data_IF_380164243058
#
_entry.id   IF_380164243058
#
_cell.length_a   1.000
_cell.length_b   1.000
_cell.length_c   1.000
_cell.angle_alpha   90.00
_cell.angle_beta   90.00
_cell.angle_gamma   90.00
#
_symmetry.space_group_name_H-M   'P 1'
#
loop_
_entity.id
_entity.type
_entity.pdbx_description
1 polymer ?
#
# COMPACT_ATOMS: atom_id res chain seq x y z
N UNK A 1 2.05 57.16 -53.24
CA UNK A 1 2.23 56.06 -52.19
C UNK A 1 3.62 56.73 -51.47
N UNK A 2 3.75 57.46 -50.49
CA UNK A 2 5.05 57.02 -49.23
C UNK A 2 4.72 56.68 -47.58
N UNK A 3 5.65 55.91 -47.57
CA UNK A 3 5.49 55.68 -46.07
C UNK A 3 5.39 56.75 -44.80
N UNK A 4 3.85 56.26 -44.31
CA UNK A 4 4.53 57.26 -42.88
C UNK A 4 4.65 56.27 -41.93
N UNK A 5 5.68 56.46 -41.03
CA UNK A 5 6.09 56.26 -39.50
C UNK A 5 4.99 56.96 -38.70
N UNK A 6 4.27 56.32 -37.36
CA UNK A 6 3.74 56.77 -36.08
C UNK A 6 3.97 55.83 -35.21
N UNK A 7 4.26 56.10 -33.75
CA UNK A 7 4.75 55.11 -32.74
C UNK A 7 3.54 55.21 -31.95
N UNK A 8 3.82 53.88 -31.36
CA UNK A 8 3.18 53.73 -29.42
C UNK A 8 1.97 53.44 -29.26
N UNK A 9 1.64 52.01 -28.73
CA UNK A 9 1.23 52.07 -27.72
C UNK A 9 0.75 50.38 -26.95
N UNK A 10 0.50 50.16 -26.00
CA UNK A 10 0.48 48.40 -25.40
C UNK A 10 -1.02 48.54 -25.07
N UNK A 11 -1.45 47.93 -25.28
CA UNK A 11 -2.20 46.89 -24.19
C UNK A 11 -2.49 45.38 -23.82
N UNK A 12 -2.38 45.51 -22.37
CA UNK A 12 -2.98 44.43 -21.53
C UNK A 12 -3.36 42.92 -21.82
N UNK A 13 -3.12 42.11 -21.22
CA UNK A 13 -3.72 40.83 -20.31
C UNK A 13 -4.85 40.37 -20.82
N UNK A 14 -5.20 39.20 -21.47
CA UNK A 14 -6.29 38.05 -21.31
C UNK A 14 -5.93 36.92 -21.24
N UNK A 15 -5.87 36.23 -20.22
CA UNK A 15 -6.49 34.67 -19.93
C UNK A 15 -6.82 33.99 -20.94
N UNK A 16 -5.73 32.39 -20.83
CA UNK A 16 -6.13 31.09 -21.42
C UNK A 16 -5.76 30.01 -21.16
N UNK A 17 -6.42 29.73 -19.80
CA UNK A 17 -5.91 28.20 -19.07
C UNK A 17 -6.18 27.09 -20.27
N UNK A 18 -4.90 26.20 -20.13
CA UNK A 18 -5.22 25.08 -19.98
C UNK A 18 -5.00 24.31 -18.63
N UNK A 19 -5.68 24.19 -18.03
CA UNK A 19 -5.51 23.54 -16.69
C UNK A 19 -5.76 21.63 -17.22
N UNK A 20 -4.35 21.44 -17.91
CA UNK A 20 -4.16 19.77 -18.01
C UNK A 20 -4.13 19.49 -16.88
N UNK A 21 -5.07 18.90 -16.34
CA UNK A 21 -5.25 17.77 -15.10
C UNK A 21 -4.43 16.81 -15.45
N UNK A 22 -3.46 16.88 -14.95
CA UNK A 22 -2.07 16.26 -14.90
C UNK A 22 -2.39 14.86 -13.19
N UNK A 23 -3.19 13.71 -14.06
CA UNK A 23 -2.98 12.69 -12.70
C UNK A 23 -2.26 12.49 -12.33
N UNK A 24 -2.20 12.26 -10.67
CA UNK A 24 -0.80 12.34 -9.69
C UNK A 24 -0.25 11.09 -10.36
N UNK A 25 1.04 11.28 -10.82
CA UNK A 25 2.17 9.95 -11.20
C UNK A 25 1.87 8.97 -10.33
N UNK A 26 1.24 8.25 -11.57
CA UNK A 26 0.53 6.53 -11.00
C UNK A 26 1.26 5.95 -10.44
N UNK A 27 0.85 5.41 -9.25
CA UNK A 27 1.96 4.51 -8.31
C UNK A 27 1.97 3.01 -9.34
N UNK A 28 2.76 3.23 -10.23
CA UNK A 28 3.14 2.10 -11.35
C UNK A 28 3.97 0.80 -10.65
N UNK A 29 4.46 0.97 -9.64
CA UNK A 29 4.83 -0.05 -8.44
C UNK A 29 4.04 -0.73 -7.92
N UNK A 30 2.52 -0.08 -7.89
CA UNK A 30 1.43 -1.27 -7.03
C UNK A 30 0.46 -1.73 -8.52
N UNK A 31 1.02 -2.49 -9.11
CA UNK A 31 0.36 -2.80 -10.29
C UNK A 31 0.86 -5.12 -9.98
N UNK A 32 -0.27 -5.54 -10.75
CA UNK A 32 0.06 -6.80 -10.76
C UNK A 32 0.88 -7.25 -11.40
N UNK A 33 1.41 -8.55 -10.93
CA UNK A 33 2.62 -9.11 -11.23
C UNK A 33 4.25 -7.96 -10.51
N UNK A 34 3.89 -7.36 -9.60
CA UNK A 34 5.21 -6.54 -9.41
C UNK A 34 5.30 -7.43 -8.09
N UNK A 35 6.96 -7.68 -8.08
CA UNK A 35 7.41 -8.52 -6.67
C UNK A 35 8.08 -7.61 -5.77
N UNK A 36 8.00 -7.98 -4.56
CA UNK A 36 8.69 -7.04 -3.20
C UNK A 36 9.56 -8.10 -2.40
N UNK A 37 10.47 -7.43 -2.20
CA UNK A 37 11.69 -8.71 -0.98
C UNK A 37 12.13 -7.48 0.00
N UNK A 38 11.82 -7.73 1.21
CA UNK A 38 12.58 -7.42 2.48
C UNK A 38 12.52 -9.01 3.49
N UNK A 39 12.08 -8.36 4.78
CA UNK A 39 12.10 -8.90 6.22
C UNK A 39 10.94 -8.69 6.99
N UNK A 40 10.12 -9.48 7.64
CA UNK A 40 9.40 -9.47 8.72
C UNK A 40 10.47 -9.86 10.06
N UNK A 41 10.05 -8.99 10.89
CA UNK A 41 10.62 -8.58 12.10
C UNK A 41 9.72 -9.77 13.00
N UNK A 42 10.13 -10.63 13.89
CA UNK A 42 9.06 -11.99 14.73
C UNK A 42 10.25 -11.80 15.49
N UNK A 43 9.26 -10.57 16.49
CA UNK A 43 9.81 -10.60 18.28
C UNK A 43 9.16 -11.52 18.71
N UNK A 44 10.28 -12.07 19.07
CA UNK A 44 10.15 -12.79 20.49
C UNK A 44 10.67 -12.31 21.67
N UNK A 45 10.44 -12.16 23.06
CA UNK A 45 11.40 -12.06 23.86
C UNK A 45 12.80 -12.29 24.58
N UNK A 46 13.21 -13.07 23.07
CA UNK A 46 14.65 -13.70 23.78
C UNK A 46 15.62 -13.92 22.33
N UNK A 47 14.75 -13.26 21.16
CA UNK A 47 15.89 -13.03 19.77
C UNK A 47 14.86 -12.36 18.71
N UNK A 48 15.73 -11.31 18.46
CA UNK A 48 15.37 -10.66 17.48
C UNK A 48 15.74 -11.37 15.69
N UNK A 49 14.92 -12.07 15.47
CA UNK A 49 14.61 -13.00 14.50
C UNK A 49 13.86 -12.26 13.80
N UNK A 50 14.81 -12.10 12.38
CA UNK A 50 14.28 -11.66 10.97
C UNK A 50 13.88 -12.49 9.74
N UNK A 51 12.39 -12.77 9.41
CA UNK A 51 12.56 -13.70 7.93
C UNK A 51 12.75 -13.02 6.57
N UNK A 52 13.00 -13.61 5.77
CA UNK A 52 13.40 -13.14 4.84
C UNK A 52 11.71 -13.14 4.31
N UNK A 53 10.80 -12.25 3.70
CA UNK A 53 9.74 -12.17 3.09
C UNK A 53 9.72 -11.57 1.24
N UNK A 54 9.03 -12.18 0.71
CA UNK A 54 8.97 -12.03 -0.47
C UNK A 54 7.43 -12.01 -0.99
N UNK A 55 6.93 -11.18 -2.05
CA UNK A 55 5.52 -10.34 -1.94
C UNK A 55 5.29 -10.46 -3.38
N UNK A 56 3.89 -10.93 -4.00
CA UNK A 56 4.14 -10.75 -5.50
C UNK A 56 2.32 -10.29 -5.77
N UNK A 57 1.87 -9.23 -6.18
CA UNK A 57 0.71 -8.64 -6.68
C UNK A 57 0.30 -9.57 -7.91
N UNK A 58 -1.00 -9.85 -7.68
CA UNK A 58 -1.55 -10.76 -8.18
C UNK A 58 -2.83 -10.53 -8.44
N UNK A 59 -3.67 -9.32 -8.48
CA UNK A 59 -4.96 -9.01 -8.40
C UNK A 59 -4.69 -7.61 -7.98
N UNK A 60 -5.66 -6.74 -8.81
CA UNK A 60 -5.82 -4.70 -8.39
C UNK A 60 -7.15 -4.71 -9.20
N UNK A 61 -7.94 -3.96 -8.19
CA UNK A 61 -9.12 -3.37 -8.24
C UNK A 61 -9.31 -2.18 -7.48
N UNK A 62 -8.53 -0.91 -8.15
CA UNK A 62 -8.49 0.22 -7.49
C UNK A 62 -10.12 0.83 -7.46
N UNK A 63 -11.11 0.23 -8.03
CA UNK A 63 -11.87 0.95 -8.37
C UNK A 63 -13.14 0.41 -6.72
N UNK A 64 -12.61 -0.62 -6.53
CA UNK A 64 -13.50 -1.11 -5.40
C UNK A 64 -12.49 -1.46 -4.21
N UNK A 65 -11.51 -0.77 -4.27
CA UNK A 65 -10.42 -0.71 -3.11
C UNK A 65 -9.64 -1.99 -3.03
N UNK A 66 -9.33 -2.64 -3.48
CA UNK A 66 -9.19 -4.39 -3.89
C UNK A 66 -7.58 -4.92 -4.14
N UNK A 67 -7.21 -5.42 -3.85
CA UNK A 67 -5.86 -6.29 -4.11
C UNK A 67 -5.55 -7.31 -3.36
N UNK A 68 -4.95 -8.28 -4.40
CA UNK A 68 -4.35 -9.66 -3.61
C UNK A 68 -2.78 -9.97 -4.03
N UNK A 69 -2.38 -11.17 -3.68
CA UNK A 69 -1.12 -11.19 -3.77
C UNK A 69 -0.51 -12.72 -2.99
N UNK A 70 0.14 -13.17 -3.12
CA UNK A 70 0.90 -14.13 -2.46
C UNK A 70 2.24 -13.64 -2.12
N UNK A 71 2.63 -14.01 0.08
CA UNK A 71 3.20 -14.18 0.44
C UNK A 71 4.50 -15.13 1.27
N UNK A 72 5.50 -15.01 0.76
CA UNK A 72 6.50 -16.05 0.74
C UNK A 72 7.61 -16.06 2.10
N UNK A 73 7.18 -16.84 3.29
CA UNK A 73 7.56 -16.42 4.54
C UNK A 73 9.44 -17.99 4.28
N UNK A 74 10.66 -17.18 4.29
CA UNK A 74 11.29 -18.14 4.29
C UNK A 74 12.08 -18.03 5.32
N UNK A 75 12.52 -19.52 5.75
CA UNK A 75 13.70 -20.05 6.88
C UNK A 75 12.76 -19.91 8.50
N UNK A 76 11.45 -20.34 7.82
CA UNK A 76 10.16 -20.20 9.26
C UNK A 76 10.93 -21.62 9.97
N UNK A 77 11.02 -21.48 11.44
CA UNK A 77 12.10 -22.55 11.89
C UNK A 77 11.74 -23.64 11.52
N UNK A 78 9.82 -24.13 11.57
CA UNK A 78 9.40 -25.47 11.49
C UNK A 78 9.21 -25.87 9.99
N UNK A 79 9.61 -25.21 9.07
CA UNK A 79 9.22 -25.82 7.60
C UNK A 79 10.52 -25.68 6.83
N UNK A 80 10.16 -27.19 6.29
CA UNK A 80 11.54 -28.07 5.43
C UNK A 80 11.54 -26.90 3.66
N UNK A 81 10.46 -25.90 3.81
CA UNK A 81 10.57 -24.94 2.34
C UNK A 81 9.60 -23.90 2.83
N UNK A 82 9.90 -22.91 2.10
CA UNK A 82 9.18 -21.22 1.93
C UNK A 82 7.81 -21.32 2.32
N UNK A 83 7.13 -21.10 3.33
CA UNK A 83 5.71 -21.13 3.44
C UNK A 83 5.14 -20.24 2.92
N UNK A 84 4.19 -20.32 2.18
CA UNK A 84 3.25 -19.47 0.86
C UNK A 84 2.43 -19.31 1.50
N UNK A 85 1.81 -18.04 1.46
CA UNK A 85 0.08 -17.45 1.64
C UNK A 85 -0.82 -16.85 0.95
N UNK A 86 -1.33 -17.54 0.87
CA UNK A 86 -2.73 -16.33 -0.16
C UNK A 86 -3.12 -15.21 0.43
N UNK A 87 -3.34 -13.83 0.22
CA UNK A 87 -3.97 -12.86 0.86
C UNK A 87 -4.23 -11.78 0.29
N UNK A 88 -5.90 -11.16 0.73
CA UNK A 88 -6.21 -10.15 0.16
C UNK A 88 -6.31 -8.74 0.94
N UNK A 89 -6.36 -8.08 -0.11
CA UNK A 89 -5.95 -6.07 0.63
C UNK A 89 -6.97 -5.88 0.29
N UNK A 90 -7.06 -4.61 1.27
CA UNK A 90 -8.02 -3.47 1.62
C UNK A 90 -7.00 -2.18 0.83
N UNK A 91 -7.66 -1.47 0.34
CA UNK A 91 -6.65 0.11 0.09
C UNK A 91 -7.74 1.14 0.94
N UNK A 92 -7.72 1.94 1.78
CA UNK A 92 -8.13 2.78 2.25
C UNK A 92 -7.87 4.42 1.33
N UNK A 93 -9.30 4.04 1.11
CA UNK A 93 -9.18 5.17 -0.23
C UNK A 93 -10.69 6.40 0.03
N UNK A 94 -10.62 6.02 1.45
CA UNK A 94 -12.34 7.14 1.81
C UNK A 94 -13.75 6.66 1.30
N UNK A 95 -13.91 6.21 0.27
CA UNK A 95 -14.97 5.81 -0.50
C UNK A 95 -15.62 4.32 0.08
N UNK A 96 -14.25 3.28 -0.21
CA UNK A 96 -14.63 1.88 -0.25
C UNK A 96 -14.31 1.65 1.50
N UNK A 97 -13.07 1.90 1.82
CA UNK A 97 -12.60 1.74 3.06
C UNK A 97 -11.94 2.67 4.01
N UNK A 98 -12.01 2.92 4.94
CA UNK A 98 -11.32 3.83 5.66
C UNK A 98 -10.40 3.58 6.98
N UNK A 99 -9.92 4.15 7.72
CA UNK A 99 -8.66 4.53 8.65
C UNK A 99 -9.52 3.29 10.01
N UNK A 100 -10.80 3.32 9.83
CA UNK A 100 -11.00 2.45 11.17
C UNK A 100 -11.79 1.11 10.59
N UNK A 101 -11.48 0.23 10.98
CA UNK A 101 -10.82 -1.47 10.67
C UNK A 101 -12.25 -1.45 10.53
N UNK A 102 -12.78 -1.80 12.04
CA UNK A 102 -14.31 -2.43 12.04
C UNK A 102 -14.84 -3.88 12.16
N UNK A 103 -13.78 -4.67 12.13
CA UNK A 103 -13.56 -6.30 11.69
C UNK A 103 -11.98 -6.55 12.76
N UNK A 104 -11.86 -7.89 12.59
CA UNK A 104 -10.65 -8.46 12.68
C UNK A 104 -10.42 -8.29 14.26
N UNK A 105 -11.22 -8.33 15.01
CA UNK A 105 -10.91 -7.89 16.21
C UNK A 105 -10.09 -6.11 16.80
N UNK A 106 -9.87 -5.53 15.67
CA UNK A 106 -9.40 -3.92 15.50
C UNK A 106 -10.59 -3.14 16.43
N UNK A 107 -10.02 -2.16 17.44
CA UNK A 107 -10.76 -1.09 17.94
C UNK A 107 -10.11 0.19 17.34
N UNK A 108 -10.98 0.60 17.01
CA UNK A 108 -10.52 2.51 16.56
C UNK A 108 -9.09 2.74 17.48
N UNK A 109 -8.76 2.52 18.54
CA UNK A 109 -7.95 2.78 19.37
C UNK A 109 -6.52 2.01 18.55
N UNK A 110 -6.78 0.51 18.88
CA UNK A 110 -5.90 -0.48 17.76
C UNK A 110 -5.33 0.48 16.68
N UNK A 111 -6.73 0.95 15.70
CA UNK A 111 -6.11 1.22 14.53
C UNK A 111 -5.17 2.79 14.84
N UNK A 112 -5.62 3.82 15.50
CA UNK A 112 -5.16 5.13 15.83
C UNK A 112 -3.34 4.42 16.23
N UNK A 113 -3.42 3.32 17.01
CA UNK A 113 -1.93 3.24 17.60
C UNK A 113 -0.72 2.51 16.46
N UNK A 114 -1.85 1.78 15.91
CA UNK A 114 -0.75 1.19 14.55
C UNK A 114 -0.88 2.21 12.90
N UNK A 115 -1.82 3.12 12.87
CA UNK A 115 -1.43 3.61 11.96
C UNK A 115 -0.60 5.01 12.20
N UNK A 116 -0.72 5.14 13.54
CA UNK A 116 0.37 6.27 14.15
C UNK A 116 2.15 5.83 14.01
N UNK A 117 2.33 4.60 13.82
CA UNK A 117 3.84 3.91 13.17
C UNK A 117 4.24 4.53 12.04
N UNK A 118 3.24 4.47 10.92
CA UNK A 118 3.95 5.63 9.75
C UNK A 118 3.79 6.81 10.05
N UNK A 119 4.73 7.50 9.82
CA UNK A 119 5.37 8.89 9.51
C UNK A 119 4.11 9.90 8.86
N UNK A 120 4.29 9.06 7.51
CA UNK A 120 3.37 9.60 6.73
C UNK A 120 1.66 9.56 6.98
N UNK A 121 1.57 8.76 8.30
CA UNK A 121 0.26 8.90 9.03
C UNK A 121 -0.40 10.10 9.40
N UNK A 122 1.18 11.29 10.16
CA UNK A 122 0.57 11.87 11.28
C UNK A 122 0.20 13.28 10.86
N UNK A 123 0.37 13.49 9.37
CA UNK A 123 -0.58 14.97 9.26
C UNK A 123 -1.86 14.53 9.34
N UNK A 124 -2.78 13.22 9.07
CA UNK A 124 -4.15 12.76 9.01
C UNK A 124 -4.76 12.39 10.24
N UNK A 125 -3.66 12.21 10.87
CA UNK A 125 -4.22 12.01 12.71
C UNK A 125 -5.46 12.40 12.99
N UNK A 126 -5.40 13.74 12.95
CA UNK A 126 -6.88 14.73 13.85
C UNK A 126 -7.71 14.39 13.01
N UNK A 127 -7.75 14.48 11.64
CA UNK A 127 -9.22 13.96 10.89
C UNK A 127 -9.45 12.55 10.96
N UNK A 128 -8.39 11.37 11.09
CA UNK A 128 -9.06 10.02 11.17
C UNK A 128 -9.68 10.06 12.65
N UNK A 129 -9.13 10.39 13.65
CA UNK A 129 -9.34 10.55 15.20
C UNK A 129 -11.07 11.00 14.87
N UNK A 130 -11.42 12.23 13.65
CA UNK A 130 -13.14 12.58 13.96
C UNK A 130 -13.60 11.95 13.50
N UNK A 131 -13.54 11.09 12.37
CA UNK A 131 -14.30 10.82 11.14
C UNK A 131 -14.25 9.54 10.65
N UNK A 132 -12.66 8.72 11.68
CA UNK A 132 -12.05 7.44 10.60
C UNK A 132 -11.45 8.09 9.45
N UNK A 133 -11.34 9.39 8.98
CA UNK A 133 -10.86 9.56 7.76
C UNK A 133 -11.67 9.70 6.61
N UNK A 134 -12.51 9.71 7.13
CA UNK A 134 -14.28 9.77 6.21
C UNK A 134 -13.80 11.11 4.76
N UNK A 135 -13.59 12.17 5.49
CA UNK A 135 -13.49 13.73 4.73
C UNK A 135 -12.01 13.89 4.06
N UNK A 136 -11.05 12.78 4.26
CA UNK A 136 -9.88 13.14 3.96
C UNK A 136 -9.70 13.32 2.60
N UNK A 137 -9.10 13.78 1.39
CA UNK A 137 -8.75 13.48 -0.09
C UNK A 137 -7.23 13.06 0.29
N UNK A 138 -7.62 11.98 -0.55
CA UNK A 138 -6.53 11.11 -0.86
C UNK A 138 -5.76 11.05 -2.52
N UNK A 139 -6.65 11.64 -2.88
CA UNK A 139 -6.46 11.36 -4.37
C UNK A 139 -5.03 11.50 -4.63
N UNK A 140 -4.33 12.31 -4.19
CA UNK A 140 -2.64 13.30 -4.22
C UNK A 140 -1.94 13.23 -3.52
N UNK A 141 -2.28 11.89 -2.20
CA UNK A 141 -1.30 11.69 -1.21
C UNK A 141 -0.05 10.68 -2.09
N UNK A 142 1.42 10.96 -1.33
CA UNK A 142 2.12 10.41 -1.91
C UNK A 142 2.36 9.03 -0.87
N UNK A 143 1.35 8.73 -0.58
CA UNK A 143 1.28 7.21 0.46
C UNK A 143 -0.24 6.56 -0.05
N UNK A 144 -0.35 5.36 -0.49
CA UNK A 144 -1.42 4.27 -0.28
C UNK A 144 -1.14 3.66 1.00
N UNK A 145 -2.27 3.80 1.95
CA UNK A 145 -2.84 3.03 2.65
C UNK A 145 -3.30 1.62 2.56
N UNK A 146 -3.43 0.19 3.44
CA UNK A 146 -3.46 -0.79 2.82
C UNK A 146 -3.91 -1.80 4.33
N UNK A 147 -4.83 -2.27 4.10
CA UNK A 147 -4.85 -3.89 5.04
C UNK A 147 -4.80 -4.75 4.42
N UNK A 148 -3.52 -5.91 4.89
CA UNK A 148 -3.74 -7.05 4.28
C UNK A 148 -3.76 -8.56 5.31
N UNK A 149 -4.90 -9.38 4.56
CA UNK A 149 -5.24 -10.64 5.12
C UNK A 149 -4.88 -11.54 4.85
N UNK A 150 -3.91 -12.26 5.14
CA UNK A 150 -3.74 -13.62 4.94
C UNK A 150 -5.45 -14.47 5.11
N UNK A 151 -5.46 -15.27 4.22
CA UNK A 151 -6.71 -16.33 4.02
C UNK A 151 -6.23 -17.84 4.31
N UNK A 152 -5.26 -18.09 3.36
CA UNK A 152 -5.07 -19.72 3.53
C UNK A 152 -3.48 -20.25 3.02
N UNK A 153 -2.69 -20.80 3.74
CA UNK A 153 -1.59 -20.99 3.45
C UNK A 153 -1.86 -21.63 1.97
N UNK A 154 -1.03 -21.97 0.98
CA UNK A 154 -1.09 -22.25 -0.49
C UNK A 154 0.12 -23.91 -0.42
N UNK A 155 1.06 -23.79 0.52
CA UNK A 155 1.84 -25.09 -0.43
C UNK A 155 2.18 -25.42 1.22
N UNK A 156 1.50 -25.62 2.02
CA UNK A 156 1.63 -26.00 3.61
C UNK A 156 0.52 -26.20 4.77
N UNK A 157 0.26 -27.28 5.27
CA UNK A 157 -0.71 -27.01 6.35
C UNK A 157 -0.29 -26.23 7.22
N UNK A 158 -1.94 -25.95 8.41
CA UNK A 158 -1.91 -25.00 9.45
C UNK A 158 -1.15 -25.56 10.82
N UNK A 159 -0.40 -26.67 10.83
CA UNK A 159 1.00 -27.10 11.30
C UNK A 159 2.35 -26.54 11.19
N UNK A 160 2.77 -26.17 10.37
CA UNK A 160 3.53 -25.52 10.30
C UNK A 160 4.45 -24.35 10.88
N UNK A 161 3.75 -23.91 12.33
CA UNK A 161 4.15 -23.45 13.51
C UNK A 161 3.91 -21.92 13.09
N UNK A 162 3.30 -21.40 11.96
CA UNK A 162 2.92 -19.65 11.97
C UNK A 162 1.26 -19.78 11.57
N UNK A 163 1.06 -18.53 12.76
CA UNK A 163 -0.02 -18.27 12.70
C UNK A 163 -0.24 -16.96 11.46
N UNK A 164 -1.79 -16.87 11.06
CA UNK A 164 -2.17 -16.07 9.57
C UNK A 164 -3.47 -15.44 10.37
N UNK A 165 -3.98 -15.64 11.54
CA UNK A 165 -4.91 -15.30 11.96
C UNK A 165 -5.55 -13.69 11.97
N UNK A 166 -4.14 -13.04 12.65
CA UNK A 166 -4.29 -11.81 12.35
C UNK A 166 -4.36 -10.89 10.86
N UNK A 167 -3.79 -10.07 10.71
CA UNK A 167 -3.95 -9.05 9.51
C UNK A 167 -2.64 -7.83 9.55
N UNK A 168 -2.14 -7.16 8.41
CA UNK A 168 -1.08 -6.26 8.73
C UNK A 168 -1.63 -5.06 8.05
N UNK A 169 -1.35 -3.47 8.92
CA UNK A 169 -1.98 -2.11 8.54
C UNK A 169 -0.50 -1.82 7.92
N UNK A 170 -0.58 -1.43 6.43
CA UNK A 170 0.29 -1.49 5.47
C UNK A 170 0.50 0.09 4.74
N UNK A 171 1.64 0.21 4.16
CA UNK A 171 1.97 2.27 3.94
C UNK A 171 2.95 1.70 2.83
N UNK A 172 2.42 1.73 1.32
CA UNK A 172 3.37 2.13 0.00
C UNK A 172 3.79 2.72 -0.51
N UNK A 173 4.70 3.30 -0.44
CA UNK A 173 5.56 4.84 -0.71
C UNK A 173 4.90 4.61 -2.53
N UNK A 174 4.55 5.79 -3.18
CA UNK A 174 4.44 5.95 -4.66
C UNK A 174 5.72 6.71 -5.25
N UNK A 175 6.41 6.77 -4.54
CA UNK A 175 7.94 7.49 -4.85
C UNK A 175 8.76 6.23 -5.18
N UNK A 176 9.22 5.56 -4.71
CA UNK A 176 9.83 4.36 -4.83
C UNK A 176 9.86 2.73 -4.47
N UNK A 177 8.44 2.63 -4.29
CA UNK A 177 7.83 1.41 -4.46
C UNK A 177 7.97 1.00 -2.73
N UNK A 178 8.53 1.11 -1.92
CA UNK A 178 8.47 0.74 -0.43
C UNK A 178 7.61 0.47 0.19
N UNK A 179 7.38 -0.69 1.07
CA UNK A 179 6.07 -0.94 1.63
C UNK A 179 6.48 -1.08 3.43
N UNK A 180 5.92 -0.65 4.25
CA UNK A 180 6.42 -0.95 5.66
C UNK A 180 4.83 -1.24 5.86
N UNK A 181 4.80 -2.22 6.88
CA UNK A 181 4.07 -2.74 7.44
C UNK A 181 3.71 -3.54 9.06
N UNK A 182 2.84 -3.26 9.74
CA UNK A 182 2.77 -3.70 10.96
C UNK A 182 1.29 -4.90 11.45
N UNK A 183 2.16 -5.92 11.71
CA UNK A 183 1.23 -6.97 11.80
C UNK A 183 0.31 -6.68 13.31
N UNK A 184 -0.76 -6.81 13.27
CA UNK A 184 -1.90 -7.17 14.04
C UNK A 184 -2.50 -8.74 14.47
N UNK A 185 -2.48 -9.08 15.78
CA UNK A 185 -3.43 -9.53 15.49
C UNK A 185 -3.17 -9.69 18.06
N UNK A 186 -4.46 -9.22 18.18
CA UNK A 186 -4.85 -9.65 20.00
C UNK A 186 -3.87 -10.59 20.64
N UNK A 187 -3.24 -11.74 19.95
CA UNK A 187 -2.94 -13.12 20.60
C UNK A 187 -1.52 -12.87 20.22
N UNK A 188 -1.20 -12.18 19.72
CA UNK A 188 0.69 -12.01 19.22
C UNK A 188 1.11 -10.80 19.50
N UNK A 189 2.63 -10.52 19.71
CA UNK A 189 3.27 -9.67 19.61
C UNK A 189 3.41 -8.83 18.98
N UNK A 190 2.51 -7.24 19.22
CA UNK A 190 2.61 -6.51 18.79
C UNK A 190 3.61 -5.65 17.71
N UNK A 191 3.24 -5.18 16.92
CA UNK A 191 3.65 -4.22 15.64
C UNK A 191 4.82 -4.65 15.30
N UNK A 192 5.21 -6.20 15.20
CA UNK A 192 5.95 -7.17 14.15
C UNK A 192 5.80 -6.61 12.55
N UNK A 193 7.11 -5.86 12.23
CA UNK A 193 7.23 -5.25 11.71
C UNK A 193 7.96 -5.83 10.00
N UNK A 194 7.11 -5.28 9.28
CA UNK A 194 7.29 -6.04 7.82
C UNK A 194 7.78 -4.79 7.01
N UNK A 195 9.30 -4.98 6.21
CA UNK A 195 9.75 -4.30 4.97
C UNK A 195 9.93 -4.36 4.25
N UNK A 196 9.38 -4.13 2.62
CA UNK A 196 9.65 -4.80 1.63
C UNK A 196 9.94 -3.47 0.52
N UNK A 197 10.97 -3.77 -0.38
CA UNK A 197 11.21 -2.38 -1.81
C UNK A 197 10.74 -3.40 -2.62
N UNK A 198 10.10 -2.54 -3.76
CA UNK A 198 10.14 -3.28 -5.03
C UNK A 198 11.51 -3.82 -5.50
N UNK A 199 11.42 -4.96 -6.42
CA UNK A 199 12.02 -5.60 -6.99
C UNK A 199 12.09 -5.95 -8.69
N UNK A 200 13.08 -6.16 -9.32
CA UNK A 200 13.08 -6.12 -10.45
C UNK A 200 12.62 -7.73 -11.15
N UNK A 201 12.71 -8.20 -10.01
CA UNK A 201 12.61 -9.97 -10.38
C UNK A 201 11.04 -10.32 -10.76
N UNK A 202 10.77 -10.57 -12.36
CA UNK A 202 9.87 -10.94 -12.91
C UNK A 202 9.73 -10.12 -14.00
N UNK A 203 10.31 -8.66 -13.72
CA UNK A 203 10.34 -7.80 -15.00
C UNK A 203 10.88 -8.45 -16.16
N UNK A 204 10.75 -9.75 -16.30
CA UNK A 204 11.22 -10.09 -17.99
C UNK A 204 10.22 -10.58 -18.79
N UNK A 205 9.02 -10.00 -18.07
CA UNK A 205 7.66 -9.83 -18.99
C UNK A 205 7.49 -7.91 -19.71
N UNK A 206 7.35 -7.69 -20.72
CA UNK A 206 6.56 -6.55 -21.18
C UNK A 206 5.29 -6.41 -20.16
N UNK A 207 5.03 -5.15 -19.92
CA UNK A 207 3.40 -4.61 -19.12
C UNK A 207 3.16 -4.50 -20.30
N UNK A 208 1.45 -4.81 -20.90
CA UNK A 208 0.80 -4.67 -21.81
C UNK A 208 -0.02 -3.90 -20.88
N UNK A 209 -1.14 -2.64 -21.46
CA UNK A 209 -1.96 -1.69 -21.14
C UNK A 209 -3.41 -2.83 -20.90
N UNK A 210 -3.56 -2.54 -20.04
CA UNK A 210 -4.77 -3.26 -19.53
C UNK A 210 -5.90 -2.73 -21.00
N UNK A 211 -6.62 -4.48 -21.34
CA UNK A 211 -7.87 -3.99 -21.72
C UNK A 211 -9.21 -4.22 -21.29
N UNK A 212 -10.21 -3.36 -21.66
CA UNK A 212 -11.92 -3.17 -21.23
C UNK A 212 -12.46 -3.99 -22.33
N UNK A 213 -13.44 -5.19 -22.21
CA UNK A 213 -14.38 -4.79 -23.18
C UNK A 213 -15.38 -4.02 -22.78
N UNK A 214 -16.21 -3.41 -24.07
CA UNK A 214 -16.90 -2.82 -24.03
C UNK A 214 -18.32 -3.72 -24.60
#
# INVERSE_FOLDING_TARGET
MPVRVVESSAPSQITGGNNEHSLPPACTLLSVGQAFAGTQNVSSLQKDEAWRVNVRIQGCDLDHGYLCGTMEALNVPLADTPVVTFWEGEIVDTKNYTFFTGKWEATPEDDIRHWSKFPSFNPLLSQVEADGGKSLDLSNYPYIFMRWKEQYFVNVGIDCGLTIAGFYYVCFSCSDGSINGFYYDPNSSPFQKLELKSTNEGRSGFSFSSYQLQ
#
